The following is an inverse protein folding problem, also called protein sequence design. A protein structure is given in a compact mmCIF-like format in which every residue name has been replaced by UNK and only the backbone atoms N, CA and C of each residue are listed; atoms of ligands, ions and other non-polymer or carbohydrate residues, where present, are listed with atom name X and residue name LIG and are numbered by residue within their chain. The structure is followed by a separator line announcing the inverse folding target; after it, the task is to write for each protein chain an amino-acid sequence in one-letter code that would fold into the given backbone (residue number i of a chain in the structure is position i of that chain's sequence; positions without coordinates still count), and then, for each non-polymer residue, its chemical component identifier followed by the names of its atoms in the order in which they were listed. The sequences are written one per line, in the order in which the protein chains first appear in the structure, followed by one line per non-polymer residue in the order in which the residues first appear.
data_IF_242613796891
#
_entry.id   IF_242613796891
#
_cell.length_a   1.000
_cell.length_b   1.000
_cell.length_c   1.000
_cell.angle_alpha   90.00
_cell.angle_beta   90.00
_cell.angle_gamma   90.00
#
_symmetry.space_group_name_H-M   'P 1'
#
loop_
_entity.id
_entity.type
_entity.pdbx_description
1 polymer ?
#
# COMPACT_ATOMS: atom_id res chain seq x y z
N UNK A 1 -13.65 7.11 4.95
CA UNK A 1 -13.82 7.10 4.47
C UNK A 1 -14.95 6.61 4.44
N UNK A 2 -16.24 7.37 3.36
CA UNK A 2 -17.50 6.66 3.24
C UNK A 2 -17.68 5.48 3.07
N UNK A 3 -19.08 4.32 3.48
CA UNK A 3 -19.26 2.67 3.16
C UNK A 3 -19.09 2.35 1.93
N UNK A 4 -19.64 3.45 0.95
CA UNK A 4 -19.28 3.29 -0.45
C UNK A 4 -18.06 3.80 -1.03
N UNK A 5 -17.15 4.01 -0.49
CA UNK A 5 -15.81 4.22 -1.16
C UNK A 5 -15.10 2.38 -0.19
N UNK A 6 -15.23 2.12 0.95
CA UNK A 6 -14.59 0.74 1.31
C UNK A 6 -15.13 -0.26 0.62
N UNK A 7 -16.95 -0.09 0.11
CA UNK A 7 -17.20 -0.89 -1.24
C UNK A 7 -16.40 -1.61 -2.32
N UNK A 8 -16.44 -0.35 -2.88
CA UNK A 8 -15.11 0.13 -4.22
C UNK A 8 -13.73 -0.84 -4.13
N UNK A 9 -12.93 -0.49 -2.93
CA UNK A 9 -11.91 -0.81 -2.33
C UNK A 9 -12.18 -2.38 -2.32
N UNK A 10 -13.20 -3.01 -1.56
CA UNK A 10 -12.90 -3.93 -1.20
C UNK A 10 -13.26 -5.02 -2.10
N UNK A 11 -14.69 -4.81 -3.25
CA UNK A 11 -14.91 -5.41 -4.31
C UNK A 11 -13.72 -5.40 -5.63
N UNK A 12 -13.17 -4.39 -6.08
CA UNK A 12 -12.02 -3.67 -7.17
C UNK A 12 -10.79 -4.90 -6.22
N UNK A 13 -10.58 -4.81 -5.02
CA UNK A 13 -9.53 -5.21 -4.22
C UNK A 13 -9.59 -6.79 -4.83
N UNK A 14 -11.01 -8.38 -5.04
CA UNK A 14 -11.42 -9.20 -4.86
C UNK A 14 -10.41 -9.39 -6.53
N UNK A 15 -10.89 -8.32 -7.65
CA UNK A 15 -10.69 -8.53 -8.80
C UNK A 15 -9.13 -9.13 -9.03
N UNK A 16 -8.32 -8.00 -8.03
CA UNK A 16 -6.71 -8.22 -8.32
C UNK A 16 -6.02 -9.23 -7.61
N UNK A 17 -6.94 -10.24 -6.53
CA UNK A 17 -6.49 -11.29 -5.94
C UNK A 17 -6.05 -12.47 -7.16
N UNK A 18 -6.97 -12.41 -8.17
CA UNK A 18 -6.34 -13.98 -8.74
C UNK A 18 -4.90 -13.49 -9.89
N UNK A 19 -4.83 -12.08 -10.25
CA UNK A 19 -3.87 -11.76 -10.96
C UNK A 19 -2.81 -10.81 -9.42
N UNK A 20 -2.66 -11.37 -8.42
CA UNK A 20 -1.71 -10.82 -7.25
C UNK A 20 -0.42 -10.62 -7.37
N UNK A 21 0.32 -12.09 -8.42
CA UNK A 21 1.57 -11.94 -8.31
C UNK A 21 1.85 -10.99 -9.44
N UNK A 22 1.06 -11.04 -10.82
CA UNK A 22 1.55 -10.30 -12.03
C UNK A 22 1.25 -8.55 -11.06
N UNK A 23 0.40 -8.25 -10.65
CA UNK A 23 0.19 -6.90 -9.96
C UNK A 23 1.57 -6.78 -8.60
N UNK A 24 1.70 -7.48 -8.00
CA UNK A 24 2.79 -7.20 -7.26
C UNK A 24 4.28 -6.55 -7.64
N UNK A 25 4.48 -7.69 -8.80
CA UNK A 25 5.40 -7.44 -9.44
C UNK A 25 5.42 -6.23 -10.62
N UNK A 26 4.21 -5.50 -11.11
CA UNK A 26 3.66 -4.53 -11.83
C UNK A 26 3.98 -3.35 -10.69
N UNK A 27 3.69 -3.40 -9.43
CA UNK A 27 4.08 -2.23 -8.11
C UNK A 27 5.18 -2.00 -8.46
N UNK A 28 5.94 -3.41 -8.33
CA UNK A 28 7.77 -2.76 -7.73
C UNK A 28 8.27 -2.40 -8.74
N UNK A 29 7.83 -2.88 -10.57
CA UNK A 29 8.27 -2.22 -11.40
C UNK A 29 8.00 -0.45 -11.57
N UNK A 30 6.82 -0.27 -11.16
CA UNK A 30 6.49 1.43 -10.82
C UNK A 30 7.24 1.69 -9.95
N UNK A 31 6.95 1.29 -8.81
CA UNK A 31 8.14 1.98 -7.63
C UNK A 31 9.34 2.21 -8.21
N UNK A 32 9.97 1.54 -8.94
CA UNK A 32 11.68 1.50 -9.09
C UNK A 32 11.76 2.64 -10.56
N UNK A 33 10.57 2.64 -11.07
CA UNK A 33 10.24 3.35 -12.56
C UNK A 33 10.44 5.03 -11.71
N UNK A 34 9.41 4.83 -10.94
CA UNK A 34 8.61 6.62 -10.41
C UNK A 34 10.38 6.96 -9.15
N UNK A 35 11.13 6.10 -8.59
CA UNK A 35 12.28 6.86 -8.15
C UNK A 35 13.21 5.11 -7.92
N UNK A 36 14.20 5.17 -8.63
CA UNK A 36 15.50 4.63 -8.48
C UNK A 36 16.09 3.83 -7.33
N UNK A 37 16.16 5.13 -6.08
CA UNK A 37 17.00 5.46 -5.30
C UNK A 37 16.36 4.18 -4.09
N UNK A 38 15.00 3.74 -4.03
CA UNK A 38 14.32 2.70 -3.56
C UNK A 38 14.88 1.53 -3.91
N UNK A 39 15.26 0.84 -4.83
CA UNK A 39 16.19 -0.21 -5.25
C UNK A 39 17.12 -0.68 -4.21
N UNK A 40 17.98 0.51 -3.33
CA UNK A 40 18.86 0.09 -2.47
C UNK A 40 18.33 -0.53 -1.45
N UNK A 41 17.06 -0.33 -1.14
CA UNK A 41 16.33 -1.24 -0.04
C UNK A 41 16.06 -2.69 0.22
N UNK A 42 15.68 -2.62 -0.91
CA UNK A 42 15.39 -4.13 -1.28
C UNK A 42 16.08 -5.21 -1.89
N UNK A 43 18.15 -4.70 -1.96
CA UNK A 43 18.94 -5.07 -2.55
C UNK A 43 19.07 -7.29 -2.46
N UNK A 44 18.92 -6.91 -1.02
CA UNK A 44 18.87 -8.65 -1.07
C UNK A 44 17.76 -9.02 -0.46
N UNK A 45 16.30 -8.51 -1.09
CA UNK A 45 15.19 -9.09 -0.70
C UNK A 45 14.72 -9.76 -2.04
N UNK A 46 14.42 -11.04 -1.84
CA UNK A 46 13.73 -11.91 -2.34
C UNK A 46 12.51 -11.27 -3.18
N UNK A 47 12.46 -10.85 -3.83
CA UNK A 47 11.23 -9.83 -4.53
C UNK A 47 9.73 -10.46 -5.11
N UNK A 48 9.99 -11.72 -5.36
CA UNK A 48 8.63 -12.48 -5.40
C UNK A 48 7.98 -12.75 -3.89
N UNK A 49 9.03 -13.31 -3.10
CA UNK A 49 8.38 -13.45 -1.73
C UNK A 49 7.88 -11.91 -1.10
N UNK A 50 8.66 -10.67 -1.62
CA UNK A 50 8.26 -9.07 -0.98
C UNK A 50 6.75 -9.19 -1.42
N UNK A 51 6.64 -9.25 -2.78
CA UNK A 51 5.29 -9.30 -4.05
C UNK A 51 4.29 -9.83 -2.99
N UNK A 52 4.60 -11.29 -2.67
CA UNK A 52 3.71 -11.77 -2.01
C UNK A 52 3.67 -10.95 -0.31
N UNK A 53 4.52 -10.66 0.48
CA UNK A 53 4.46 -9.92 1.99
C UNK A 53 3.31 -8.62 1.38
N UNK A 54 3.65 -7.66 0.09
CA UNK A 54 2.55 -6.65 -0.03
C UNK A 54 1.25 -6.87 0.00
N UNK A 55 0.90 -8.04 -1.01
CA UNK A 55 -0.14 -8.48 -1.26
C UNK A 55 -0.99 -8.84 0.06
N UNK A 56 -0.64 -9.15 0.73
CA UNK A 56 -1.09 -9.41 2.02
C UNK A 56 -1.22 -8.47 2.56
N UNK A 57 -0.31 -7.94 3.17
CA UNK A 57 -0.64 -6.22 4.20
C UNK A 57 -1.41 -5.72 3.29
N UNK A 58 -1.52 -5.74 2.08
CA UNK A 58 -2.59 -4.94 1.09
C UNK A 58 -3.96 -5.58 1.27
N UNK A 59 -4.49 -6.74 1.66
CA UNK A 59 -5.17 -7.61 1.46
C UNK A 59 -5.66 -7.54 3.17
N UNK A 60 -4.69 -7.77 4.15
CA UNK A 60 -5.07 -7.03 5.67
C UNK A 60 -5.93 -5.70 5.80
N UNK A 61 -5.06 -4.91 5.27
CA UNK A 61 -5.45 -3.57 5.58
C UNK A 61 -7.00 -3.67 4.84
N UNK A 62 -6.94 -3.39 3.66
CA UNK A 62 -8.48 -3.98 2.59
C UNK A 62 -9.67 -4.37 3.61
N UNK A 63 -9.52 -5.98 4.06
CA UNK A 63 -10.43 -6.00 4.74
C UNK A 63 -10.55 -5.72 5.95
N UNK A 64 -9.77 -5.11 6.63
CA UNK A 64 -10.18 -4.40 8.29
C UNK A 64 -11.10 -2.74 8.12
N UNK A 65 -10.91 -2.47 6.57
CA UNK A 65 -11.60 -1.17 6.00
C UNK A 65 -12.36 -0.71 7.15
N UNK A 66 -13.65 -1.95 7.20
CA UNK A 66 -14.77 -1.78 7.58
C UNK A 66 -14.99 -1.54 9.31
N UNK A 67 -13.58 -1.82 10.03
CA UNK A 67 -13.71 -2.14 11.12
C UNK A 67 -11.75 -1.41 11.50
N UNK A 68 -11.44 -0.17 10.97
CA UNK A 68 -10.50 0.57 11.13
C UNK A 68 -9.57 -0.02 12.85
N UNK A 69 -10.65 0.73 13.57
CA UNK A 69 -9.99 0.60 14.72
C UNK A 69 -9.17 -0.76 15.54
N UNK A 70 -9.95 -1.96 14.37
CA UNK A 70 -9.29 -3.24 14.45
C UNK A 70 -7.85 -3.57 14.48
N UNK A 71 -7.57 -3.13 13.32
CA UNK A 71 -5.90 -3.35 12.82
C UNK A 71 -5.34 -1.73 12.90
N UNK A 72 -5.68 -0.73 13.82
CA UNK A 72 -4.52 0.53 14.14
C UNK A 72 -3.39 -0.46 14.58
N UNK A 73 -3.28 -0.97 15.97
CA UNK A 73 -1.67 -1.56 16.23
C UNK A 73 -1.11 -2.03 15.41
N UNK A 74 -1.91 -3.01 14.63
CA UNK A 74 -1.36 -3.67 13.43
C UNK A 74 0.00 -2.86 12.34
N UNK A 75 -0.91 -1.55 11.98
CA UNK A 75 -1.04 -1.18 10.66
C UNK A 75 0.57 -0.14 11.87
N UNK A 76 0.17 0.77 12.99
CA UNK A 76 1.09 1.08 13.70
C UNK A 76 2.44 0.27 14.23
N UNK A 77 2.30 -0.84 14.24
CA UNK A 77 3.59 -2.03 14.02
C UNK A 77 4.10 -2.23 12.87
N UNK A 78 3.40 -2.22 11.50
CA UNK A 78 4.59 -1.74 10.61
C UNK A 78 5.03 -1.18 10.38
N UNK A 79 4.41 0.16 10.42
CA UNK A 79 5.22 1.38 10.28
C UNK A 79 6.20 1.91 10.99
N UNK A 80 6.61 1.09 12.56
CA UNK A 80 7.74 0.87 13.22
C UNK A 80 8.53 -0.01 12.64
N UNK A 81 8.41 -1.15 11.77
CA UNK A 81 9.72 -1.96 11.30
C UNK A 81 9.60 -0.96 9.87
N UNK A 82 9.18 -0.43 9.06
CA UNK A 82 8.79 0.47 8.00
C UNK A 82 10.13 1.69 8.71
N UNK A 83 10.26 1.87 9.78
CA UNK A 83 11.49 3.01 10.30
C UNK A 83 13.07 2.17 10.60
N UNK A 84 12.36 0.68 10.53
CA UNK A 84 13.72 -0.16 10.31
C UNK A 84 14.28 -0.29 9.69
N UNK A 85 13.23 -0.02 8.69
CA UNK A 85 14.07 -0.57 6.51
C UNK A 85 14.57 0.37 5.92
N UNK A 86 14.59 1.88 6.87
CA UNK A 86 15.09 3.07 6.51
C UNK A 86 13.92 3.78 5.49
N UNK A 87 12.75 3.59 5.53
CA UNK A 87 11.93 4.23 4.83
C UNK A 87 11.78 5.41 5.40
N UNK A 88 11.51 6.63 4.61
CA UNK A 88 11.34 8.15 4.75
C UNK A 88 10.03 8.24 4.21
N UNK A 89 9.65 9.51 5.25
CA UNK A 89 8.06 9.98 4.68
C UNK A 89 7.76 10.53 2.94
N UNK A 90 8.71 10.81 2.88
CA UNK A 90 8.58 11.27 1.09
C UNK A 90 8.60 9.97 0.47
N UNK A 91 8.98 8.76 0.35
CA UNK A 91 8.87 7.26 -0.07
C UNK A 91 7.25 7.10 0.10
N UNK A 92 6.19 7.36 0.64
CA UNK A 92 4.68 7.14 0.66
C UNK A 92 4.28 8.10 -0.45
N UNK A 93 4.77 9.23 -0.89
CA UNK A 93 4.17 9.79 -2.06
C UNK A 93 4.32 8.73 -3.03
N UNK A 94 5.54 8.58 -3.51
CA UNK A 94 6.05 7.45 -4.47
C UNK A 94 5.45 6.21 -4.39
N UNK A 95 5.01 5.32 -3.39
CA UNK A 95 4.37 4.21 -2.92
C UNK A 95 2.82 4.55 -3.54
N UNK A 96 2.34 5.69 -3.19
CA UNK A 96 0.88 5.81 -3.39
C UNK A 96 0.30 6.06 -4.82
N UNK A 97 1.58 6.41 -5.41
CA UNK A 97 1.36 6.47 -7.19
C UNK A 97 1.41 4.95 -7.88
N UNK A 98 2.62 4.08 -7.29
CA UNK A 98 2.94 3.12 -7.93
C UNK A 98 1.77 2.55 -7.52
N UNK A 99 1.53 2.20 -6.69
CA UNK A 99 -0.07 1.48 -6.31
C UNK A 99 -1.16 1.55 -6.98
N UNK A 100 -1.59 3.50 -6.91
CA UNK A 100 -2.90 3.77 -8.24
C UNK A 100 -2.56 3.48 -9.44
N UNK A 101 -1.54 3.21 -10.08
CA UNK A 101 -1.18 3.15 -11.51
C UNK A 101 -0.95 1.59 -11.49
N UNK A 102 -0.80 0.89 -10.57
CA UNK A 102 -0.94 -0.79 -10.55
C UNK A 102 -2.44 -1.32 -10.75
N UNK A 103 -3.12 -1.12 -10.18
CA UNK A 103 -4.29 -1.31 -10.43
C UNK A 103 -4.99 -0.17 -11.15
N UNK A 104 -4.84 0.66 -11.91
CA UNK A 104 -5.46 1.01 -12.84
C UNK A 104 -5.03 0.08 -14.01
N UNK A 105 -3.62 0.09 -14.20
CA UNK A 105 -3.38 -1.06 -15.29
C UNK A 105 -3.92 -2.64 -14.67
N UNK A 106 -3.85 -3.29 -13.72
CA UNK A 106 -4.55 -4.82 -13.18
C UNK A 106 -6.13 -4.96 -13.68
N UNK A 107 -7.11 -3.55 -13.27
CA UNK A 107 -8.28 -3.67 -13.26
C UNK A 107 -8.95 -2.78 -15.09
N UNK A 108 -7.99 -2.07 -16.10
CA UNK A 108 -8.39 -1.34 -16.79
C UNK A 108 -9.51 -0.77 -16.75
N UNK A 109 -10.63 -0.60 -17.74
CA UNK A 109 -11.54 -0.43 -17.84
C UNK A 109 -12.61 -0.14 -16.25
N UNK A 110 -12.42 -1.49 -15.72
CA UNK A 110 -13.26 -1.49 -13.90
C UNK A 110 -12.81 -0.54 -13.33
N UNK A 111 -11.36 -0.18 -13.45
CA UNK A 111 -10.61 1.18 -12.40
C UNK A 111 -11.54 2.89 -12.62
N UNK A 112 -12.24 2.77 -12.64
CA UNK A 112 -13.09 4.19 -12.70
C UNK A 112 -13.03 5.27 -12.03
N UNK A 113 -12.90 6.44 -11.99
CA UNK A 113 -12.89 7.48 -11.05
C UNK A 113 -13.30 7.27 -9.98
N UNK A 114 -14.54 6.82 -9.40
CA UNK A 114 -14.54 6.06 -8.15
C UNK A 114 -14.05 5.35 -7.49
N UNK A 115 -13.69 4.59 -8.19
CA UNK A 115 -12.74 3.74 -7.58
C UNK A 115 -11.12 4.07 -7.46
N UNK A 116 -11.12 5.06 -8.36
CA UNK A 116 -9.71 5.90 -8.44
C UNK A 116 -9.78 6.77 -6.85
N UNK A 117 -10.71 7.04 -6.74
CA UNK A 117 -10.77 8.37 -5.80
C UNK A 117 -11.19 7.92 -4.22
N UNK A 118 -11.51 6.21 -4.25
CA UNK A 118 -11.91 5.63 -3.26
C UNK A 118 -10.57 4.87 -2.67
N UNK A 119 -9.56 4.39 -3.52
CA UNK A 119 -8.63 3.79 -3.57
C UNK A 119 -7.39 5.03 -2.95
N UNK A 120 -7.65 6.42 -3.58
CA UNK A 120 -6.94 7.36 -3.16
C UNK A 120 -7.05 8.02 -1.50
N UNK A 121 -7.83 8.00 -1.18
CA UNK A 121 -8.65 8.22 0.30
C UNK A 121 -8.33 6.55 0.86
N UNK A 122 -8.07 5.88 0.45
CA UNK A 122 -7.79 4.56 1.48
C UNK A 122 -6.42 4.68 1.50
N UNK A 123 -5.47 4.93 0.96
CA UNK A 123 -4.09 4.80 0.70
C UNK A 123 -3.96 5.78 1.37
N UNK A 124 -4.00 6.99 1.29
CA UNK A 124 -4.07 8.66 2.00
C UNK A 124 -4.05 8.63 3.84
N UNK A 125 -5.03 7.76 4.08
CA UNK A 125 -5.51 7.37 5.44
C UNK A 125 -4.76 6.49 6.05
N UNK A 126 -3.93 5.37 5.50
CA UNK A 126 -3.02 4.16 5.80
C UNK A 126 -1.82 4.80 5.78
N UNK A 127 -1.64 5.68 4.87
CA UNK A 127 -0.20 6.52 5.16
C UNK A 127 0.22 7.37 6.00
N UNK A 128 -0.72 8.26 6.66
CA UNK A 128 -1.36 9.46 7.25
C UNK A 128 -0.60 8.60 8.53
N UNK A 129 -1.77 7.44 8.60
CA UNK A 129 -1.37 6.71 10.36
C UNK A 129 0.08 6.15 10.07
N UNK A 130 0.75 5.69 9.42
CA UNK A 130 2.15 5.18 9.53
C UNK A 130 3.32 6.17 9.41
N UNK A 131 3.28 7.56 8.72
CA UNK A 131 3.79 8.45 8.80
C UNK A 131 3.48 8.51 10.85
N UNK A 132 3.00 9.28 11.11
CA UNK A 132 2.70 9.74 12.64
C UNK A 132 3.33 8.56 13.38
N UNK A 133 2.84 7.60 13.21
CA UNK A 133 3.85 6.05 14.01
C UNK A 133 4.96 6.27 13.70
N UNK A 134 5.53 6.03 12.71
CA UNK A 134 7.41 6.09 12.22
C UNK A 134 8.18 7.68 13.27
N UNK A 135 7.03 8.83 12.85
CA UNK A 135 7.30 10.02 13.69
C UNK A 135 7.39 10.01 15.36
N UNK A 136 6.10 9.30 15.94
CA UNK A 136 6.60 8.91 16.79
C UNK A 136 7.88 8.12 17.42
N UNK A 137 7.96 7.14 16.87
CA UNK A 137 9.18 6.20 17.07
C UNK A 137 10.63 6.63 16.76
N UNK A 138 10.80 7.37 15.71
CA UNK A 138 11.60 8.22 15.80
C UNK A 138 12.67 9.19 16.64
N UNK A 139 10.90 10.03 17.32
CA UNK A 139 11.07 11.00 18.22
C UNK A 139 11.87 10.24 20.16
N UNK A 140 11.22 8.99 20.14
CA UNK A 140 11.52 8.33 21.20
C UNK A 140 12.75 7.65 20.96
N UNK A 141 13.41 7.83 19.95
CA UNK A 141 15.38 6.99 19.83
C UNK A 141 16.46 8.15 19.80
#
# INVERSE_FOLDING_TARGET
MTPDQIKLVQESFREVVPIKEAAAALFYEKLFALDGSLKALFRETDMKKQGAKLMAALGFVVHGLSRAETILPTVQDLARRHVGYRVEEHHYATVGQALIETLEAGLGEAFTQETRAAWTAAYGLLASVMIAAAREMQLAA
#
